data_IF_438672246231
#
_entry.id   IF_438672246231
#
_cell.length_a   1.000
_cell.length_b   1.000
_cell.length_c   1.000
_cell.angle_alpha   90.00
_cell.angle_beta   90.00
_cell.angle_gamma   90.00
#
_symmetry.space_group_name_H-M   'P 1'
#
loop_
_entity.id
_entity.type
_entity.pdbx_description
1 polymer ?
#
# COMPACT_ATOMS: atom_id res chain seq x y z
N UNK A 1 -15.53 9.24 34.62
CA UNK A 1 -13.96 9.86 34.39
C UNK A 1 -13.08 8.31 34.15
N UNK A 2 -12.33 9.05 33.20
CA UNK A 2 -11.82 8.47 32.13
C UNK A 2 -11.87 8.01 30.52
N UNK A 3 -11.44 8.48 29.31
CA UNK A 3 -10.29 9.38 29.15
C UNK A 3 -10.49 10.01 27.88
N UNK A 4 -10.17 11.61 28.34
CA UNK A 4 -9.78 12.73 27.62
C UNK A 4 -8.81 11.75 26.15
N UNK A 5 -9.58 11.69 25.01
CA UNK A 5 -8.83 11.64 23.99
C UNK A 5 -8.76 13.27 23.26
N UNK A 6 -7.66 13.91 23.26
CA UNK A 6 -7.01 14.73 22.57
C UNK A 6 -7.06 15.42 21.57
N UNK A 7 -8.21 16.25 21.02
CA UNK A 7 -9.03 16.75 19.98
C UNK A 7 -7.52 18.13 19.89
N UNK A 8 -6.95 17.68 19.94
CA UNK A 8 -5.76 18.71 18.93
C UNK A 8 -5.94 19.52 18.02
N UNK A 9 -6.81 20.19 18.34
CA UNK A 9 -6.68 21.56 17.19
C UNK A 9 -5.89 21.72 16.97
N UNK A 10 -4.85 21.65 15.89
CA UNK A 10 -4.07 22.15 15.00
C UNK A 10 -4.47 22.44 13.60
N UNK A 11 -5.45 23.82 13.12
CA UNK A 11 -4.74 24.82 13.06
C UNK A 11 -4.47 24.67 11.52
N UNK A 12 -5.44 25.94 11.19
CA UNK A 12 -5.41 26.58 10.16
C UNK A 12 -4.64 27.30 9.78
N UNK A 13 -3.09 26.89 9.80
CA UNK A 13 -1.61 27.71 9.42
C UNK A 13 -2.04 27.94 8.04
N UNK A 14 -1.74 29.16 7.42
CA UNK A 14 -1.79 29.54 6.14
C UNK A 14 -0.86 28.69 5.50
N UNK A 15 -1.23 28.23 3.96
CA UNK A 15 0.15 28.14 3.53
C UNK A 15 1.42 28.67 4.00
N UNK A 16 2.47 28.47 3.74
CA UNK A 16 4.00 28.98 4.06
C UNK A 16 4.12 29.75 2.68
N UNK A 17 2.53 29.98 1.82
CA UNK A 17 3.37 30.71 0.75
C UNK A 17 3.61 32.64 0.60
N UNK A 18 4.56 32.85 -0.23
CA UNK A 18 4.45 34.28 -0.57
C UNK A 18 4.01 34.92 -1.73
N UNK A 19 3.67 36.02 -1.90
CA UNK A 19 3.83 36.77 -3.36
C UNK A 19 4.49 36.89 -4.28
N UNK A 20 4.43 36.42 -5.36
CA UNK A 20 5.51 36.25 -6.59
C UNK A 20 6.20 37.82 -6.28
N UNK A 21 7.37 37.86 -6.50
CA UNK A 21 7.48 39.88 -7.04
C UNK A 21 7.49 40.27 -8.18
N UNK A 22 6.92 41.62 -7.82
CA UNK A 22 7.06 42.47 -9.22
C UNK A 22 8.45 41.99 -10.31
N UNK A 23 9.51 42.17 -9.82
CA UNK A 23 10.50 41.91 -10.55
C UNK A 23 10.38 40.29 -11.50
N UNK A 24 9.92 39.58 -10.48
CA UNK A 24 9.61 37.89 -11.43
C UNK A 24 8.70 37.98 -12.26
N UNK A 25 7.56 38.82 -12.03
CA UNK A 25 6.25 38.84 -12.92
C UNK A 25 6.84 39.23 -14.18
N UNK A 26 8.10 40.67 -14.25
CA UNK A 26 8.96 41.20 -15.02
C UNK A 26 9.45 40.39 -15.96
N UNK A 27 10.18 39.31 -15.38
CA UNK A 27 11.07 38.50 -16.01
C UNK A 27 10.00 37.23 -16.72
N UNK A 28 9.08 36.86 -16.08
CA UNK A 28 7.95 36.03 -16.70
C UNK A 28 7.49 36.54 -18.05
N UNK A 29 7.02 37.73 -17.85
CA UNK A 29 6.71 38.48 -19.46
C UNK A 29 7.26 38.72 -20.10
N UNK A 30 8.76 38.92 -19.91
CA UNK A 30 9.34 39.28 -20.82
C UNK A 30 10.33 38.26 -21.79
N UNK A 31 9.92 36.83 -20.84
CA UNK A 31 10.07 35.24 -21.49
C UNK A 31 9.18 35.12 -21.98
N UNK A 32 7.89 35.57 -22.14
CA UNK A 32 6.46 35.33 -22.84
C UNK A 32 6.56 35.43 -24.23
N UNK A 33 7.15 36.51 -23.89
CA UNK A 33 7.37 37.32 -25.66
C UNK A 33 8.50 36.28 -26.57
N UNK A 34 9.32 35.52 -26.08
CA UNK A 34 10.09 34.22 -26.66
C UNK A 34 9.19 32.97 -26.89
N UNK A 35 7.75 32.93 -26.50
CA UNK A 35 7.51 31.45 -26.55
C UNK A 35 6.33 32.10 -27.57
N UNK A 36 6.27 30.57 -28.66
CA UNK A 36 4.83 30.73 -29.55
C UNK A 36 3.72 30.52 -29.00
N UNK A 37 3.90 30.20 -27.33
CA UNK A 37 2.42 29.91 -26.72
C UNK A 37 2.29 30.75 -25.35
N UNK A 38 1.36 30.73 -24.55
CA UNK A 38 1.54 31.34 -23.49
C UNK A 38 2.37 30.31 -22.15
N UNK A 39 2.99 31.77 -21.68
CA UNK A 39 3.58 31.17 -20.31
C UNK A 39 2.85 31.98 -19.29
N UNK A 40 2.31 30.10 -18.41
CA UNK A 40 1.71 30.80 -17.01
C UNK A 40 2.65 30.61 -16.06
N UNK A 41 2.72 31.73 -15.32
CA UNK A 41 3.31 31.65 -13.89
C UNK A 41 2.87 31.99 -12.45
N UNK A 42 3.53 31.38 -11.36
CA UNK A 42 2.72 31.46 -10.03
C UNK A 42 2.80 32.77 -9.84
N UNK A 43 1.67 32.89 -9.44
CA UNK A 43 1.17 34.30 -8.30
C UNK A 43 1.70 33.98 -6.58
N UNK A 44 1.84 32.99 -6.55
CA UNK A 44 2.52 32.61 -5.33
C UNK A 44 3.57 31.56 -5.23
N UNK A 45 4.59 31.39 -4.08
CA UNK A 45 5.56 30.72 -4.67
C UNK A 45 5.80 30.09 -2.89
N UNK A 46 6.55 29.40 -2.43
CA UNK A 46 7.06 29.42 -1.26
C UNK A 46 7.73 30.35 -0.90
N UNK A 47 7.82 30.58 0.34
CA UNK A 47 7.91 31.63 1.18
C UNK A 47 9.91 31.93 1.37
N UNK A 48 10.43 30.84 1.65
CA UNK A 48 11.88 30.54 1.60
C UNK A 48 12.14 31.19 0.46
N UNK A 49 11.81 30.86 -1.24
CA UNK A 49 12.22 31.20 -2.33
C UNK A 49 12.25 32.45 -2.30
N UNK A 50 11.22 33.36 -1.49
CA UNK A 50 10.47 34.73 -1.87
C UNK A 50 12.24 35.67 -1.84
N UNK A 51 12.27 36.46 -2.78
CA UNK A 51 13.82 37.40 -3.27
C UNK A 51 14.49 36.39 -3.51
N UNK A 52 14.43 35.44 -3.92
CA UNK A 52 15.55 34.58 -4.54
C UNK A 52 15.31 34.50 -6.04
N UNK A 53 16.16 34.89 -7.43
CA UNK A 53 15.96 34.85 -8.02
C UNK A 53 15.62 33.72 -8.87
N UNK A 54 14.14 33.40 -9.80
CA UNK A 54 14.21 32.48 -10.42
C UNK A 54 14.43 31.95 -11.93
N UNK A 55 14.96 30.61 -11.96
CA UNK A 55 15.93 30.47 -12.81
C UNK A 55 14.63 30.55 -14.04
N UNK A 56 14.58 31.04 -15.05
CA UNK A 56 13.61 30.82 -16.24
C UNK A 56 13.87 30.05 -17.46
N UNK A 57 13.76 29.21 -17.77
CA UNK A 57 14.35 29.09 -19.30
C UNK A 57 13.60 27.87 -20.21
N UNK A 58 13.59 28.98 -21.60
CA UNK A 58 13.23 28.54 -22.46
C UNK A 58 13.81 27.57 -23.87
N UNK A 59 13.11 26.44 -23.74
CA UNK A 59 13.77 25.31 -24.75
C UNK A 59 12.70 24.70 -25.84
N UNK A 60 13.33 23.59 -26.30
CA UNK A 60 12.64 23.02 -27.72
C UNK A 60 12.56 21.44 -26.93
N UNK A 61 11.30 20.35 -26.94
CA UNK A 61 11.44 19.40 -26.72
C UNK A 61 11.53 18.62 -28.52
N UNK A 62 11.75 17.43 -28.68
CA UNK A 62 11.34 16.26 -29.87
C UNK A 62 10.28 15.61 -29.16
N UNK A 63 8.72 15.83 -29.84
CA UNK A 63 7.39 15.22 -29.72
C UNK A 63 7.55 14.02 -30.74
N UNK A 64 7.05 13.10 -30.34
CA UNK A 64 6.72 11.78 -31.78
C UNK A 64 6.56 12.68 -33.15
N UNK A 65 7.26 11.90 -33.75
CA UNK A 65 7.22 12.29 -34.98
C UNK A 65 8.07 13.47 -35.70
N UNK A 66 8.92 13.70 -34.76
CA UNK A 66 10.44 14.53 -35.25
C UNK A 66 9.86 16.10 -35.07
N UNK A 67 8.45 16.65 -34.25
CA UNK A 67 7.93 17.79 -34.08
C UNK A 67 8.89 18.03 -32.98
N UNK A 68 9.29 19.71 -33.06
CA UNK A 68 9.99 20.07 -32.30
C UNK A 68 8.42 21.42 -31.46
N UNK A 69 8.65 20.80 -30.07
CA UNK A 69 7.27 21.52 -29.09
C UNK A 69 8.13 22.49 -28.71
N UNK A 70 7.79 23.65 -28.47
CA UNK A 70 8.37 24.74 -27.41
C UNK A 70 7.84 24.37 -26.39
N UNK A 71 9.17 24.27 -25.21
CA UNK A 71 8.73 24.38 -23.47
C UNK A 71 9.44 25.72 -22.74
N UNK A 72 9.09 25.41 -21.72
CA UNK A 72 9.75 26.13 -20.71
C UNK A 72 10.00 25.40 -19.10
N UNK A 73 10.95 25.97 -18.29
CA UNK A 73 10.90 25.38 -16.77
C UNK A 73 11.15 27.03 -15.96
N UNK A 74 10.66 27.27 -15.01
CA UNK A 74 10.72 27.99 -14.31
C UNK A 74 10.90 27.37 -12.66
N UNK A 75 12.53 27.59 -12.23
CA UNK A 75 12.91 26.67 -11.41
C UNK A 75 12.66 27.70 -9.90
N UNK A 76 11.92 27.31 -9.24
CA UNK A 76 12.10 28.20 -7.42
C UNK A 76 12.55 27.67 -6.45
N UNK A 77 12.78 28.39 -5.27
CA UNK A 77 13.65 27.82 -4.23
C UNK A 77 12.21 27.31 -3.57
N UNK A 78 12.50 25.94 -2.73
CA UNK A 78 11.48 25.72 -0.79
C UNK A 78 12.52 25.92 0.12
N UNK A 79 11.68 25.72 1.02
CA UNK A 79 12.11 25.39 2.18
C UNK A 79 13.05 24.23 2.43
N UNK A 80 14.66 24.79 2.90
CA UNK A 80 14.93 23.86 3.25
C UNK A 80 16.28 24.10 1.84
N UNK A 81 17.70 23.74 2.42
CA UNK A 81 19.14 23.72 1.84
C UNK A 81 18.97 22.83 0.13
N UNK A 82 19.14 23.93 -1.10
CA UNK A 82 19.40 22.74 -1.98
C UNK A 82 17.78 22.05 -2.52
N UNK A 83 16.67 22.86 -1.60
CA UNK A 83 14.92 22.56 -2.06
C UNK A 83 14.83 23.20 -3.06
N UNK A 84 14.34 22.51 -4.31
CA UNK A 84 13.77 22.81 -5.49
C UNK A 84 12.41 22.81 -5.69
N UNK A 85 11.65 23.45 -6.91
CA UNK A 85 10.85 22.70 -6.89
C UNK A 85 9.89 23.46 -8.66
N UNK A 86 9.41 22.82 -9.36
CA UNK A 86 9.42 23.70 -10.83
C UNK A 86 8.45 23.77 -11.90
N UNK A 87 7.95 25.07 -12.25
CA UNK A 87 6.96 24.94 -13.11
C UNK A 87 7.06 25.14 -14.63
N UNK A 88 6.89 24.45 -15.34
CA UNK A 88 6.84 23.83 -16.65
C UNK A 88 5.60 24.64 -17.17
N UNK A 89 5.93 24.30 -18.46
CA UNK A 89 4.50 24.14 -19.94
C UNK A 89 5.30 23.80 -21.62
N UNK A 90 4.69 23.62 -21.81
CA UNK A 90 5.08 22.89 -23.69
C UNK A 90 3.70 22.66 -24.19
N UNK A 91 4.17 22.56 -25.42
CA UNK A 91 2.89 22.99 -26.57
C UNK A 91 2.36 21.04 -26.76
N UNK A 92 3.29 20.20 -26.05
CA UNK A 92 3.21 18.88 -26.45
C UNK A 92 1.89 18.76 -25.50
N UNK A 93 0.90 18.81 -25.87
CA UNK A 93 -0.31 18.22 -25.15
C UNK A 93 -0.85 16.85 -24.75
N UNK A 94 0.30 15.53 -25.28
CA UNK A 94 0.13 14.88 -24.68
C UNK A 94 1.47 14.04 -23.97
N UNK A 95 2.44 14.45 -23.46
CA UNK A 95 3.59 14.19 -23.62
C UNK A 95 3.46 12.48 -21.80
N UNK A 96 4.34 12.19 -22.31
CA UNK A 96 4.04 10.50 -21.61
C UNK A 96 4.16 10.93 -19.81
N UNK A 97 4.97 11.93 -19.46
CA UNK A 97 5.00 11.98 -17.93
C UNK A 97 3.44 12.53 -17.54
N UNK A 98 2.37 13.40 -18.72
CA UNK A 98 1.00 13.71 -18.09
C UNK A 98 0.10 12.90 -18.12
N UNK A 99 0.41 11.29 -19.25
CA UNK A 99 -0.65 10.74 -19.46
C UNK A 99 -1.84 9.65 -18.60
N UNK A 100 -0.63 9.26 -17.45
CA UNK A 100 -1.87 8.90 -15.83
C UNK A 100 -1.74 8.96 -15.17
N UNK A 101 -2.43 10.11 -15.18
CA UNK A 101 -2.85 10.74 -13.36
C UNK A 101 -3.56 9.76 -12.52
N UNK A 102 -3.44 9.78 -10.92
CA UNK A 102 -3.90 9.24 -9.63
C UNK A 102 -5.80 9.64 -9.45
N UNK A 103 -5.37 10.84 -9.58
CA UNK A 103 -6.98 11.63 -9.74
C UNK A 103 -6.91 12.89 -10.30
N UNK A 104 -8.47 13.20 -10.45
CA UNK A 104 -8.40 14.43 -11.25
C UNK A 104 -9.51 15.14 -10.48
N UNK A 105 -9.25 17.22 -10.45
CA UNK A 105 -9.69 17.43 -9.78
C UNK A 105 -10.36 18.86 -10.49
N UNK A 106 -11.58 19.53 -10.32
CA UNK A 106 -11.94 20.61 -10.60
C UNK A 106 -12.14 21.42 -9.52
N UNK A 107 -11.24 22.75 -10.04
CA UNK A 107 -11.60 23.75 -9.02
C UNK A 107 -11.75 25.40 -9.49
N UNK A 108 -11.94 26.05 -9.14
CA UNK A 108 -11.58 27.09 -9.44
C UNK A 108 -11.67 27.61 -11.14
N UNK A 109 -12.77 26.53 -11.55
CA UNK A 109 -12.95 26.76 -13.52
C UNK A 109 -11.89 26.19 -14.01
N UNK A 110 -10.52 25.60 -13.48
CA UNK A 110 -10.19 24.74 -13.93
C UNK A 110 -9.72 22.97 -13.62
N UNK A 111 -9.60 22.33 -14.81
CA UNK A 111 -9.44 21.01 -14.62
C UNK A 111 -7.86 20.39 -14.14
N UNK A 112 -7.50 19.98 -13.01
CA UNK A 112 -6.18 19.62 -12.52
C UNK A 112 -5.91 18.05 -12.44
N UNK A 113 -4.63 17.79 -12.79
CA UNK A 113 -4.68 16.10 -12.61
C UNK A 113 -3.47 16.03 -11.64
N UNK A 114 -3.70 14.74 -11.15
CA UNK A 114 -2.90 15.17 -9.92
C UNK A 114 -2.17 13.57 -9.90
N UNK A 115 -0.97 13.59 -9.67
CA UNK A 115 -0.04 12.26 -9.46
C UNK A 115 0.65 12.52 -8.38
N UNK A 116 0.58 10.93 -7.57
CA UNK A 116 1.30 11.28 -6.54
C UNK A 116 2.19 9.50 -6.35
N UNK A 117 3.22 9.96 -5.62
CA UNK A 117 4.24 9.05 -4.95
C UNK A 117 3.54 8.86 -3.66
N UNK A 118 2.92 7.55 -3.89
CA UNK A 118 2.41 7.24 -2.40
C UNK A 118 1.38 8.28 -2.09
N UNK A 119 1.71 8.21 -0.95
CA UNK A 119 0.37 9.78 -0.33
C UNK A 119 1.25 11.23 -0.97
N UNK A 120 2.29 11.33 -1.16
CA UNK A 120 2.80 12.44 -1.65
C UNK A 120 2.49 13.41 -3.23
N UNK A 121 2.12 14.25 -2.49
CA UNK A 121 1.59 14.78 -4.05
C UNK A 121 2.75 15.38 -5.22
N UNK A 122 3.75 14.90 -6.28
CA UNK A 122 4.36 14.72 -6.79
C UNK A 122 4.54 15.91 -8.00
N UNK A 123 3.27 16.26 -8.64
CA UNK A 123 2.88 16.77 -9.89
C UNK A 123 1.58 17.08 -9.42
N UNK A 124 1.60 18.17 -10.43
CA UNK A 124 0.20 18.83 -10.68
C UNK A 124 -0.23 19.20 -11.99
N UNK A 125 -0.86 19.09 -12.68
CA UNK A 125 -1.16 19.27 -14.17
C UNK A 125 -2.05 19.66 -14.64
N UNK A 126 -2.48 20.99 -15.63
CA UNK A 126 -3.43 21.27 -16.33
C UNK A 126 -3.23 21.39 -17.50
N UNK A 127 -4.02 21.54 -18.48
CA UNK A 127 -4.33 22.11 -20.05
C UNK A 127 -4.87 22.64 -20.47
N UNK A 128 -4.51 23.66 -20.98
CA UNK A 128 -4.69 25.31 -21.14
C UNK A 128 -4.41 25.82 -22.41
N UNK A 129 -5.29 27.15 -23.28
CA UNK A 129 -4.04 27.86 -24.62
C UNK A 129 -3.42 26.60 -25.16
N UNK A 130 -3.89 25.59 -25.47
CA UNK A 130 -3.37 25.02 -26.16
C UNK A 130 -1.99 24.31 -26.40
N UNK A 131 -1.75 24.12 -24.60
CA UNK A 131 -0.10 24.15 -24.24
C UNK A 131 -0.72 23.11 -22.80
N UNK A 132 0.30 22.15 -21.91
CA UNK A 132 0.08 21.82 -20.93
C UNK A 132 1.13 22.16 -20.50
N UNK A 133 0.33 22.11 -19.17
CA UNK A 133 1.92 23.02 -17.67
C UNK A 133 1.22 22.08 -16.54
N UNK A 134 2.82 22.03 -15.74
CA UNK A 134 2.47 21.53 -14.45
C UNK A 134 3.51 22.08 -13.51
N UNK A 135 3.24 21.94 -12.19
CA UNK A 135 4.09 21.83 -11.17
C UNK A 135 4.38 21.22 -10.49
N UNK A 136 5.58 20.70 -10.27
CA UNK A 136 6.40 19.25 -9.85
C UNK A 136 7.41 19.79 -8.82
N UNK A 137 7.63 18.51 -7.65
CA UNK A 137 8.25 18.88 -6.51
C UNK A 137 9.68 18.18 -6.88
N UNK A 138 10.79 18.68 -7.21
CA UNK A 138 11.91 17.56 -6.88
C UNK A 138 12.13 16.28 -5.88
N UNK A 139 13.20 16.02 -6.24
CA UNK A 139 13.11 14.69 -5.89
C UNK A 139 12.58 14.35 -4.03
N UNK A 140 13.21 15.29 -3.22
CA UNK A 140 13.24 15.31 -1.72
C UNK A 140 11.65 16.22 -1.54
N UNK A 141 10.85 16.06 -2.19
CA UNK A 141 9.30 16.21 -1.79
C UNK A 141 9.22 18.06 -0.52
N UNK A 142 9.93 19.00 -0.94
CA UNK A 142 9.80 19.96 -0.51
C UNK A 142 8.47 21.02 0.27
N UNK A 143 7.93 20.47 -0.99
CA UNK A 143 6.44 21.32 -0.91
C UNK A 143 5.36 20.21 -0.52
N UNK A 144 4.50 20.10 0.21
CA UNK A 144 3.13 19.61 0.69
C UNK A 144 2.27 19.78 -0.10
N UNK A 145 1.18 18.64 -0.14
CA UNK A 145 0.31 18.33 -1.03
C UNK A 145 -0.44 19.64 -0.94
N UNK A 146 -0.82 20.37 -0.11
CA UNK A 146 -1.63 21.73 0.00
C UNK A 146 -1.08 23.12 -0.58
N UNK A 147 0.48 23.00 -0.63
CA UNK A 147 0.98 23.91 -1.29
C UNK A 147 1.39 23.78 -2.71
N UNK A 148 1.64 22.80 -3.12
CA UNK A 148 1.89 22.39 -4.74
C UNK A 148 0.57 22.57 -5.27
N UNK A 149 -0.59 22.31 -5.02
CA UNK A 149 -1.84 22.75 -5.35
C UNK A 149 -2.22 24.09 -5.18
N UNK A 150 -2.08 24.89 -4.49
CA UNK A 150 -2.05 26.16 -4.11
C UNK A 150 -1.23 27.02 -5.37
N UNK A 151 0.21 26.37 -5.35
CA UNK A 151 0.74 26.87 -6.44
C UNK A 151 -0.03 27.42 -7.98
N UNK A 152 -0.01 25.63 -8.04
CA UNK A 152 -1.00 25.23 -8.96
C UNK A 152 -2.00 25.97 -9.73
N UNK A 153 -2.89 26.30 -8.17
CA UNK A 153 -4.33 27.03 -8.58
C UNK A 153 -4.19 28.35 -8.63
N UNK A 154 -2.79 28.99 -8.60
CA UNK A 154 -2.58 30.09 -8.44
C UNK A 154 -1.65 30.80 -9.67
N UNK A 155 -1.39 29.41 -10.21
CA UNK A 155 -0.58 29.88 -11.44
C UNK A 155 -1.08 30.21 -12.70
N UNK A 156 -0.99 31.59 -13.31
CA UNK A 156 -2.03 32.05 -14.46
C UNK A 156 -1.18 32.82 -15.58
N UNK A 157 -1.36 32.93 -16.82
CA UNK A 157 -0.86 33.12 -17.67
C UNK A 157 0.41 34.46 -16.99
N UNK A 158 0.96 34.86 -17.86
CA UNK A 158 2.13 35.81 -17.69
C UNK A 158 1.62 37.00 -17.63
N UNK A 159 1.17 37.55 -19.02
CA UNK A 159 0.05 38.44 -19.39
C UNK A 159 -1.56 38.86 -18.60
N UNK A 160 -1.56 38.37 -17.66
CA UNK A 160 -2.45 38.68 -16.84
C UNK A 160 -2.82 39.84 -16.20
N UNK A 161 -3.39 40.86 -16.23
CA UNK A 161 -3.33 41.90 -15.66
C UNK A 161 -2.79 41.55 -14.09
N UNK A 162 -2.48 42.17 -13.52
CA UNK A 162 -2.69 41.99 -11.40
C UNK A 162 -3.76 42.45 -11.49
N UNK A 163 -4.92 41.64 -11.21
CA UNK A 163 -5.77 41.65 -10.50
C UNK A 163 -6.05 41.60 -9.42
N UNK A 164 -6.97 41.78 -8.34
CA UNK A 164 -6.26 41.84 -6.93
C UNK A 164 -6.18 39.82 -6.74
N UNK A 165 -5.24 39.73 -5.68
CA UNK A 165 -4.95 38.21 -5.17
C UNK A 165 -6.31 37.69 -4.71
N UNK A 166 -6.39 36.48 -5.30
CA UNK A 166 -7.78 35.55 -4.96
C UNK A 166 -6.97 35.38 -3.66
N UNK A 167 -7.85 35.73 -3.07
CA UNK A 167 -7.97 35.12 -1.49
C UNK A 167 -8.04 33.82 -1.67
N UNK A 168 -6.77 32.60 -0.93
CA UNK A 168 -6.37 31.72 -1.03
C UNK A 168 -7.42 30.91 0.25
N UNK A 169 -8.90 30.38 -0.76
CA UNK A 169 -9.82 29.64 0.51
C UNK A 169 -8.51 27.97 0.10
N UNK A 170 -8.15 27.80 1.45
CA UNK A 170 -7.50 26.11 1.85
C UNK A 170 -9.11 24.90 2.13
N UNK A 171 -9.67 24.87 0.95
CA UNK A 171 -11.10 24.24 0.65
C UNK A 171 -10.72 23.30 -0.49
N UNK A 172 -10.47 22.11 0.16
CA UNK A 172 -9.57 20.38 -0.22
C UNK A 172 -8.46 20.18 -0.76
N UNK A 173 -7.53 20.15 0.57
CA UNK A 173 -6.41 19.55 0.33
C UNK A 173 -6.68 18.08 -0.25
N UNK A 174 -6.05 17.13 -1.29
CA UNK A 174 -6.70 16.06 -2.20
C UNK A 174 -5.97 15.40 -1.36
N UNK A 175 -6.29 14.24 0.12
CA UNK A 175 -5.69 13.03 0.27
C UNK A 175 -6.05 12.58 -1.18
N UNK A 176 -4.99 11.64 -1.35
CA UNK A 176 -5.25 10.57 -2.83
C UNK A 176 -6.64 9.53 -1.63
N UNK A 177 -7.43 9.54 -2.70
CA UNK A 177 -8.75 8.73 -2.78
C UNK A 177 -8.45 7.71 -3.30
N UNK A 178 -7.44 6.82 -2.60
CA UNK A 178 -7.25 5.49 -2.33
C UNK A 178 -8.97 4.77 -2.63
N UNK A 179 -9.01 4.36 -4.20
CA UNK A 179 -9.70 3.60 -4.20
C UNK A 179 -10.01 1.98 -3.38
N UNK A 180 -10.68 2.25 -1.81
CA UNK A 180 -9.94 1.21 -1.09
C UNK A 180 -10.60 -0.29 -1.83
N UNK A 181 -10.04 -1.18 -1.65
CA UNK A 181 -10.18 -2.22 -2.07
C UNK A 181 -11.78 -2.70 -1.40
N UNK A 182 -12.89 -3.29 -1.96
CA UNK A 182 -13.72 -3.87 -1.20
C UNK A 182 -13.14 -5.00 -0.10
N UNK A 183 -12.71 -4.40 1.27
CA UNK A 183 -12.85 -5.64 2.40
C UNK A 183 -13.62 -6.16 2.58
N UNK A 184 -14.19 -7.57 1.34
CA UNK A 184 -15.03 -8.70 2.39
C UNK A 184 -14.83 -9.15 2.93
N UNK A 185 -15.68 -9.30 4.06
CA UNK A 185 -15.70 -9.70 5.59
C UNK A 185 -14.86 -10.65 5.69
N UNK A 186 -14.25 -11.37 4.87
CA UNK A 186 -13.42 -12.54 4.53
C UNK A 186 -11.93 -12.02 5.35
N UNK A 187 -11.03 -11.41 4.84
CA UNK A 187 -10.16 -10.87 5.62
C UNK A 187 -10.21 -10.13 6.63
N UNK A 188 -11.26 -9.66 7.21
CA UNK A 188 -11.33 -8.90 8.71
C UNK A 188 -11.30 -10.06 9.46
N UNK A 189 -11.65 -11.18 9.33
CA UNK A 189 -11.60 -12.82 9.82
C UNK A 189 -10.60 -13.13 10.00
N UNK A 190 -9.94 -13.25 8.80
CA UNK A 190 -8.22 -13.36 8.83
C UNK A 190 -7.43 -12.93 9.71
N UNK A 191 -7.67 -11.37 9.61
CA UNK A 191 -6.78 -10.94 10.63
C UNK A 191 -7.09 -10.71 12.28
N UNK A 192 -8.26 -10.98 12.60
CA UNK A 192 -8.71 -11.60 14.07
C UNK A 192 -8.37 -12.89 14.68
N UNK A 193 -8.55 -13.63 13.56
CA UNK A 193 -7.58 -15.38 13.71
C UNK A 193 -6.53 -15.36 13.67
N UNK A 194 -5.53 -14.41 13.17
CA UNK A 194 -4.19 -14.63 13.53
C UNK A 194 -3.73 -13.51 14.63
N UNK A 195 -4.60 -12.65 15.01
CA UNK A 195 -4.05 -12.11 16.42
C UNK A 195 -4.76 -12.79 17.38
N UNK A 196 -5.92 -13.33 17.24
CA UNK A 196 -6.57 -14.39 18.53
C UNK A 196 -5.25 -15.41 18.66
N UNK A 197 -4.45 -16.22 17.65
CA UNK A 197 -3.98 -17.24 17.94
C UNK A 197 -2.22 -16.68 18.70
N UNK A 198 -1.95 -15.07 17.61
CA UNK A 198 -0.91 -14.79 18.85
C UNK A 198 -0.74 -14.79 20.63
N UNK A 199 -2.14 -14.82 20.48
CA UNK A 199 -2.38 -14.32 22.25
C UNK A 199 -3.19 -15.94 22.86
N UNK A 200 -3.09 -17.24 21.98
CA UNK A 200 -3.69 -18.22 22.27
C UNK A 200 -2.28 -19.18 22.95
N UNK A 201 -1.61 -18.97 22.00
CA UNK A 201 0.10 -19.75 22.38
C UNK A 201 0.69 -19.49 23.34
N UNK A 202 1.13 -18.09 23.71
CA UNK A 202 1.70 -18.04 25.16
C UNK A 202 0.85 -18.38 26.32
N UNK A 203 -0.42 -18.04 26.05
CA UNK A 203 -1.50 -18.49 27.64
C UNK A 203 -1.38 -20.37 27.60
N UNK A 204 -1.84 -21.10 26.22
CA UNK A 204 -1.17 -22.58 26.24
C UNK A 204 -0.30 -22.83 26.83
N UNK A 205 1.20 -22.41 26.49
CA UNK A 205 2.37 -22.38 27.41
C UNK A 205 2.72 -22.15 28.99
N UNK A 206 1.88 -21.63 29.34
CA UNK A 206 2.11 -21.39 30.70
C UNK A 206 1.95 -22.72 31.52
N UNK A 207 1.21 -23.29 31.19
CA UNK A 207 0.73 -24.26 32.51
C UNK A 207 1.86 -25.48 31.68
N UNK A 208 3.01 -25.68 30.64
CA UNK A 208 3.41 -26.67 30.32
C UNK A 208 5.37 -26.43 31.38
N UNK A 209 5.32 -24.62 31.39
CA UNK A 209 6.37 -24.02 31.89
C UNK A 209 6.39 -24.24 33.28
N UNK A 210 5.04 -24.19 33.74
CA UNK A 210 5.00 -24.27 35.80
C UNK A 210 5.48 -25.85 36.08
N UNK A 211 5.12 -26.71 35.09
CA UNK A 211 5.15 -28.31 35.28
C UNK A 211 6.37 -28.44 35.27
N UNK A 212 7.45 -28.25 34.52
CA UNK A 212 8.66 -28.46 33.96
C UNK A 212 9.74 -27.89 35.07
N UNK A 213 8.92 -26.43 35.81
CA UNK A 213 9.73 -26.04 37.17
C UNK A 213 9.56 -27.31 37.99
N UNK A 214 8.40 -27.84 38.30
CA UNK A 214 7.91 -29.04 39.76
C UNK A 214 8.43 -29.69 39.24
N UNK A 215 8.68 -30.71 38.13
CA UNK A 215 9.82 -31.97 37.97
C UNK A 215 11.37 -31.68 37.88
N UNK A 216 11.42 -30.44 37.99
CA UNK A 216 13.00 -29.77 38.58
C UNK A 216 13.25 -30.10 39.50
N UNK A 217 12.37 -29.24 40.60
CA UNK A 217 12.18 -29.62 41.68
C UNK A 217 12.13 -30.99 42.47
N UNK A 218 11.40 -31.86 41.74
CA UNK A 218 11.37 -33.34 42.30
C UNK A 218 12.74 -33.83 42.33
N UNK A 219 13.52 -33.71 40.87
CA UNK A 219 14.72 -34.18 40.61
C UNK A 219 16.09 -33.82 41.67
N UNK A 220 15.89 -32.57 41.92
CA UNK A 220 16.83 -31.96 42.53
C UNK A 220 17.37 -32.39 44.51
N UNK A 221 15.56 -32.94 44.58
CA UNK A 221 15.35 -33.40 46.31
C UNK A 221 15.70 -34.92 46.02
N UNK A 222 15.65 -35.83 45.00
CA UNK A 222 15.59 -37.12 44.70
C UNK A 222 17.54 -37.10 44.61
N UNK A 223 18.63 -36.00 43.91
CA UNK A 223 19.63 -35.94 43.98
C UNK A 223 20.40 -35.58 45.42
N UNK A 224 19.34 -35.33 45.78
CA UNK A 224 19.69 -34.68 47.49
C UNK A 224 19.71 -35.96 48.47
N UNK A 225 18.66 -37.02 48.54
CA UNK A 225 18.45 -38.15 48.86
C UNK A 225 19.57 -38.95 48.30
N UNK A 226 19.60 -39.15 46.91
CA UNK A 226 20.55 -40.12 46.61
C UNK A 226 22.10 -39.81 47.15
N UNK A 227 22.19 -38.55 47.55
CA UNK A 227 23.81 -38.21 48.02
C UNK A 227 24.05 -38.65 49.50
N UNK A 228 22.79 -38.44 50.49
CA UNK A 228 23.07 -38.69 51.71
C UNK A 228 23.10 -40.14 52.10
N UNK A 229 22.84 -40.90 51.23
CA UNK A 229 22.67 -42.69 51.32
C UNK A 229 23.97 -43.07 50.63
N UNK A 230 24.54 -42.75 49.79
CA UNK A 230 26.08 -42.66 49.15
C UNK A 230 27.00 -42.32 50.73
N UNK A 231 26.76 -41.49 50.99
CA UNK A 231 27.72 -40.83 52.31
C UNK A 231 27.50 -41.83 53.37
N UNK A 232 26.01 -42.26 53.80
CA UNK A 232 25.77 -43.29 55.06
C UNK A 232 26.83 -44.87 54.36
N UNK A 233 26.54 -45.15 52.88
CA UNK A 233 27.06 -46.27 52.49
C UNK A 233 28.39 -45.95 52.56
N UNK A 234 29.62 -44.75 52.03
CA UNK A 234 30.77 -44.86 52.36
C UNK A 234 31.04 -45.06 53.95
N UNK A 235 30.31 -44.28 54.61
CA UNK A 235 30.38 -44.50 56.22
C UNK A 235 30.44 -45.29 56.97
N UNK A 236 29.91 -46.66 56.23
CA UNK A 236 30.18 -48.04 57.27
C UNK A 236 30.67 -49.14 56.28
N UNK A 237 32.43 -49.18 57.03
CA UNK A 237 33.22 -50.10 56.92
C UNK A 237 32.74 -51.22 57.14
N UNK A 238 33.71 -52.17 56.01
CA UNK A 238 33.85 -53.13 55.68
C UNK A 238 33.75 -54.12 56.66
N UNK A 239 32.79 -54.86 57.65
CA UNK A 239 33.60 -55.90 58.68
C UNK A 239 33.60 -57.23 58.01
N UNK A 240 34.56 -57.67 58.26
CA UNK A 240 35.35 -59.00 58.21
C UNK A 240 35.53 -59.79 57.18
N UNK A 241 36.76 -59.22 56.50
CA UNK A 241 38.20 -60.17 55.64
C UNK A 241 38.85 -60.45 56.94
N UNK A 242 38.68 -61.72 57.14
CA UNK A 242 39.98 -62.63 58.43
C UNK A 242 40.27 -64.05 57.47
N UNK A 243 41.33 -64.33 57.27
CA UNK A 243 42.09 -65.43 57.01
C UNK A 243 42.25 -66.56 57.91
N UNK A 244 42.02 -67.89 57.29
CA UNK A 244 42.93 -68.70 57.57
C UNK A 244 42.77 -70.23 57.84
N UNK A 245 43.33 -71.05 57.32
CA UNK A 245 42.95 -72.57 57.68
C UNK A 245 43.51 -73.36 58.60
N UNK A 246 43.28 -74.29 59.10
CA UNK A 246 43.38 -75.73 58.35
C UNK A 246 42.56 -76.94 59.30
N UNK A 247 41.62 -77.93 58.80
CA UNK A 247 41.70 -78.98 58.52
C UNK A 247 41.41 -79.76 60.12
N UNK A 248 40.54 -80.45 59.87
CA UNK A 248 40.49 -82.60 60.64
C UNK A 248 39.26 -82.50 61.15
N UNK A 249 38.38 -83.96 60.92
CA UNK A 249 38.19 -84.81 61.67
C UNK A 249 36.54 -84.95 61.86
N UNK A 250 35.97 -86.03 62.10
CA UNK A 250 34.03 -86.33 62.17
C UNK A 250 33.91 -86.50 63.84
N UNK A 251 32.89 -85.89 63.99
CA UNK A 251 31.62 -86.90 64.96
C UNK A 251 30.33 -85.55 65.32
N UNK A 252 29.31 -86.71 65.77
CA UNK A 252 28.12 -86.24 65.98
C UNK A 252 28.07 -85.21 67.58
N UNK A 253 26.56 -84.71 67.33
CA UNK A 253 25.86 -84.25 68.21
C UNK A 253 25.81 -82.89 68.99
N UNK A 254 24.11 -82.79 69.18
CA UNK A 254 23.55 -81.24 69.93
C UNK A 254 23.38 -80.95 71.20
N UNK A 255 22.98 -80.54 71.95
CA UNK A 255 21.55 -79.53 71.43
C UNK A 255 21.47 -78.28 72.05
N UNK A 256 20.77 -77.34 72.16
CA UNK A 256 19.89 -76.35 73.13
C UNK A 256 20.69 -74.58 72.97
N UNK A 257 20.12 -73.41 73.23
CA UNK A 257 18.73 -73.20 73.90
C UNK A 257 18.50 -71.67 73.34
N UNK A 258 16.84 -70.95 73.36
CA UNK A 258 16.65 -69.97 73.98
C UNK A 258 17.02 -68.98 72.80
N UNK A 259 15.59 -67.91 72.32
CA UNK A 259 14.32 -67.37 73.22
C UNK A 259 15.13 -65.91 73.08
N UNK A 260 14.67 -65.00 72.49
CA UNK A 260 13.28 -64.53 72.62
C UNK A 260 12.46 -63.50 71.79
N UNK A 261 11.75 -62.56 71.54
CA UNK A 261 10.45 -61.48 70.93
C UNK A 261 11.06 -60.29 71.86
N UNK A 262 11.01 -59.45 70.71
CA UNK A 262 9.53 -58.70 69.98
C UNK A 262 10.39 -57.33 69.61
N UNK A 263 8.96 -56.25 69.14
CA UNK A 263 8.08 -56.35 68.98
C UNK A 263 7.41 -55.01 67.95
N UNK A 264 6.36 -55.52 66.95
CA UNK A 264 6.25 -54.52 65.83
C UNK A 264 5.26 -53.34 65.90
N UNK A 265 5.95 -51.94 65.78
CA UNK A 265 5.06 -51.07 65.71
C UNK A 265 4.82 -50.45 64.16
N UNK A 266 3.77 -50.41 63.77
CA UNK A 266 2.94 -50.38 63.02
C UNK A 266 2.47 -48.45 62.50
N UNK A 267 2.95 -48.29 61.25
CA UNK A 267 2.76 -47.52 60.50
C UNK A 267 2.49 -47.18 59.06
N UNK A 268 1.34 -47.02 58.75
CA UNK A 268 0.34 -46.97 57.66
C UNK A 268 0.65 -45.75 57.16
N UNK A 269 0.96 -45.01 55.50
CA UNK A 269 0.72 -43.76 55.66
C UNK A 269 0.36 -43.94 53.86
N UNK A 270 -0.86 -43.89 53.47
CA UNK A 270 -1.15 -43.93 52.12
C UNK A 270 -0.91 -42.63 51.24
N UNK A 271 -0.27 -42.35 50.54
CA UNK A 271 -0.27 -41.08 49.49
C UNK A 271 -1.22 -41.35 48.25
N UNK A 272 -2.07 -40.88 48.04
CA UNK A 272 -3.15 -41.07 46.73
C UNK A 272 -2.62 -40.11 45.58
N UNK A 273 -2.43 -40.45 44.73
CA UNK A 273 -1.81 -39.60 43.49
C UNK A 273 -3.28 -38.54 43.13
N UNK A 274 -3.08 -37.54 43.03
CA UNK A 274 -3.58 -36.62 42.88
C UNK A 274 -3.55 -36.03 41.35
N UNK A 275 -4.64 -37.16 41.09
CA UNK A 275 -5.70 -36.63 39.23
C UNK A 275 -6.16 -35.33 39.18
N UNK A 276 -5.77 -35.26 37.93
CA UNK A 276 -5.79 -33.66 37.13
C UNK A 276 -7.43 -34.02 37.28
N UNK A 277 -8.13 -32.59 37.68
CA UNK A 277 -9.83 -32.84 37.37
C UNK A 277 -9.99 -32.15 35.87
N UNK A 278 -11.15 -33.62 35.84
CA UNK A 278 -12.22 -33.95 34.82
C UNK A 278 -12.23 -32.47 34.11
N UNK A 279 -12.25 -31.46 34.20
CA UNK A 279 -12.54 -30.07 33.88
C UNK A 279 -11.58 -29.75 32.81
N UNK A 280 -10.24 -30.00 33.20
CA UNK A 280 -8.90 -29.33 33.12
C UNK A 280 -8.79 -30.33 31.63
N UNK A 281 -9.20 -31.68 32.00
CA UNK A 281 -8.70 -32.27 30.53
C UNK A 281 -9.51 -31.67 29.45
N UNK A 282 -11.10 -31.63 29.54
CA UNK A 282 -11.76 -31.04 28.86
C UNK A 282 -11.45 -30.01 28.20
N UNK A 283 -11.19 -28.58 28.67
CA UNK A 283 -10.93 -27.38 28.07
C UNK A 283 -9.72 -27.55 27.76
N UNK A 284 -8.57 -28.37 28.19
CA UNK A 284 -7.19 -28.60 26.78
C UNK A 284 -7.50 -29.64 25.39
N UNK A 285 -8.38 -30.42 25.63
CA UNK A 285 -9.39 -31.13 24.13
C UNK A 285 -9.53 -30.15 23.21
N UNK A 286 -10.85 -29.75 24.17
CA UNK A 286 -11.44 -28.09 23.16
C UNK A 286 -10.25 -27.03 22.99
N UNK A 287 -9.23 -26.39 23.49
CA UNK A 287 -8.41 -25.71 23.15
C UNK A 287 -7.77 -26.18 22.24
N UNK A 288 -7.21 -26.90 22.19
CA UNK A 288 -6.48 -28.19 20.88
C UNK A 288 -7.25 -28.46 19.67
N UNK A 289 -8.09 -28.02 19.96
CA UNK A 289 -9.13 -28.48 18.50
C UNK A 289 -9.60 -27.52 17.72
N UNK A 290 -9.65 -26.52 18.71
CA UNK A 290 -10.19 -24.92 18.36
C UNK A 290 -8.72 -24.66 17.23
N UNK A 291 -7.29 -24.46 17.97
CA UNK A 291 -6.52 -24.12 17.07
C UNK A 291 -6.55 -24.83 15.99
N UNK A 292 -6.40 -25.98 16.04
CA UNK A 292 -5.99 -27.24 15.14
C UNK A 292 -6.77 -26.56 13.63
N UNK A 293 -8.41 -26.36 13.66
CA UNK A 293 -8.81 -26.25 12.79
C UNK A 293 -9.19 -24.69 12.40
N UNK A 294 -8.28 -23.53 13.47
CA UNK A 294 -7.54 -22.49 12.60
C UNK A 294 -6.61 -22.13 12.33
N UNK A 295 -5.38 -23.25 12.30
CA UNK A 295 -4.60 -23.14 12.00
C UNK A 295 -4.21 -23.90 10.55
N UNK A 296 -5.36 -25.01 9.98
CA UNK A 296 -5.58 -25.82 8.86
C UNK A 296 -6.62 -24.52 7.62
N UNK A 297 -7.05 -23.88 8.35
CA UNK A 297 -8.16 -22.62 7.49
C UNK A 297 -6.83 -21.74 7.18
N UNK A 298 -6.34 -21.55 7.76
CA UNK A 298 -5.01 -20.33 7.77
C UNK A 298 -3.79 -20.79 7.21
N UNK A 299 -3.20 -22.00 6.83
CA UNK A 299 -2.28 -22.47 6.05
C UNK A 299 -3.11 -22.71 4.57
N UNK A 300 -4.13 -23.17 4.48
CA UNK A 300 -4.49 -23.27 3.28
C UNK A 300 -5.01 -21.91 2.59
N UNK A 301 -5.49 -20.60 3.46
CA UNK A 301 -5.50 -19.71 2.88
C UNK A 301 -4.20 -18.58 2.56
N UNK A 302 -2.91 -18.95 2.92
CA UNK A 302 -1.81 -18.59 2.96
C UNK A 302 -0.77 -19.04 1.82
N UNK A 303 -1.22 -20.36 1.35
CA UNK A 303 -0.22 -20.98 0.29
C UNK A 303 -0.47 -20.25 -0.76
N UNK A 304 -1.99 -19.30 -1.36
CA UNK A 304 -1.76 -18.95 -2.77
C UNK A 304 -1.03 -17.33 -2.19
N UNK A 305 -0.78 -16.75 -1.40
CA UNK A 305 -0.52 -15.37 -1.15
C UNK A 305 1.25 -15.20 -0.88
N UNK A 306 2.12 -16.77 -0.82
CA UNK A 306 3.10 -17.33 -0.76
C UNK A 306 4.31 -16.90 -2.01
N UNK A 307 3.91 -16.15 -3.03
CA UNK A 307 4.73 -15.86 -3.93
C UNK A 307 4.84 -14.33 -3.90
N UNK A 308 5.82 -14.17 -3.18
CA UNK A 308 6.35 -12.22 -2.81
C UNK A 308 7.14 -11.82 -4.27
N UNK A 309 6.44 -11.84 -4.93
CA UNK A 309 6.91 -10.75 -6.00
C UNK A 309 7.91 -10.05 -5.89
N UNK A 310 9.09 -9.59 -5.78
CA UNK A 310 9.82 -8.54 -6.00
C UNK A 310 9.56 -8.11 -6.82
N UNK A 311 8.65 -6.83 -6.58
CA UNK A 311 8.33 -6.03 -7.91
C UNK A 311 9.29 -4.83 -7.86
N UNK A 312 10.18 -4.69 -8.48
CA UNK A 312 10.85 -4.18 -9.60
C UNK A 312 9.90 -3.78 -10.84
N UNK A 313 9.84 -2.44 -10.43
CA UNK A 313 8.72 -1.75 -10.96
C UNK A 313 9.76 -0.82 -11.89
N UNK A 314 9.42 -2.26 -13.31
CA UNK A 314 9.68 -1.40 -15.09
C UNK A 314 8.63 -0.66 -14.96
N UNK A 315 8.88 0.26 -14.91
CA UNK A 315 7.32 1.67 -15.86
C UNK A 315 7.84 0.99 -16.80
N UNK A 316 6.28 -0.17 -17.06
CA UNK A 316 5.81 -0.88 -18.12
C UNK A 316 4.85 0.10 -18.90
N UNK A 317 5.58 1.10 -19.96
CA UNK A 317 4.66 1.74 -20.61
C UNK A 317 3.06 1.48 -21.32
N UNK A 318 2.38 1.45 -20.88
CA UNK A 318 1.03 0.84 -21.29
C UNK A 318 0.57 0.86 -22.56
N UNK A 319 1.05 0.41 -23.34
CA UNK A 319 0.50 -0.08 -25.25
C UNK A 319 -0.72 -0.17 -25.24
N UNK A 320 -1.26 -0.79 -24.36
CA UNK A 320 -2.87 -1.29 -24.40
C UNK A 320 -3.68 -0.85 -23.28
N UNK A 321 -5.10 -0.23 -23.54
CA UNK A 321 -6.09 -0.17 -22.37
C UNK A 321 -6.24 -1.28 -21.82
N UNK A 322 -6.22 -1.28 -20.46
CA UNK A 322 -6.75 -1.99 -19.46
C UNK A 322 -8.28 -2.15 -19.29
N UNK A 323 -8.94 -0.83 -19.43
CA UNK A 323 -10.26 -0.59 -19.07
C UNK A 323 -10.65 -1.49 -20.81
N UNK A 324 -12.53 -1.97 -20.45
CA UNK A 324 -13.08 -3.01 -21.55
C UNK A 324 -13.45 -1.59 -22.18
N UNK A 325 -13.36 -1.67 -23.84
CA UNK A 325 -13.61 -0.62 -24.43
C UNK A 325 -15.00 -0.92 -25.21
N UNK A 326 -16.05 0.03 -25.32
CA UNK A 326 -17.20 -0.18 -26.46
C UNK A 326 -17.21 0.21 -27.84
N UNK A 327 -17.74 -0.46 -28.61
CA UNK A 327 -17.38 0.12 -29.83
C UNK A 327 -18.80 0.47 -30.42
N UNK A 328 -19.39 1.33 -31.07
CA UNK A 328 -20.50 1.97 -31.29
C UNK A 328 -20.35 2.68 -33.39
N UNK A 329 -21.40 2.18 -33.44
CA UNK A 329 -21.59 2.57 -35.14
C UNK A 329 -22.56 3.41 -35.02
N UNK A 330 -22.22 4.88 -35.39
CA UNK A 330 -23.23 5.86 -36.24
C UNK A 330 -23.12 5.95 -37.30
N UNK A 331 -22.44 5.13 -38.46
CA UNK A 331 -22.32 4.79 -39.63
C UNK A 331 -23.75 4.42 -40.13
N UNK A 332 -24.19 4.90 -41.65
CA UNK A 332 -25.25 3.56 -41.80
C UNK A 332 -24.71 2.30 -42.81
N UNK A 333 -23.94 1.99 -42.89
CA UNK A 333 -23.06 0.58 -43.02
C UNK A 333 -23.23 -0.59 -42.07
N UNK A 334 -23.62 -1.31 -42.46
CA UNK A 334 -24.04 -2.89 -41.30
C UNK A 334 -22.71 -3.05 -41.17
N UNK A 335 -22.57 -3.29 -39.97
CA UNK A 335 -21.33 -4.41 -39.30
C UNK A 335 -19.60 -3.88 -39.62
N UNK A 336 -19.90 -1.97 -39.41
CA UNK A 336 -18.87 -1.18 -39.30
C UNK A 336 -18.02 -1.43 -37.58
N UNK A 337 -18.98 -1.33 -36.82
CA UNK A 337 -18.71 -1.06 -35.36
C UNK A 337 -18.16 -2.82 -35.48
N UNK A 338 -18.52 -3.76 -35.58
CA UNK A 338 -17.98 -5.33 -35.89
C UNK A 338 -17.08 -5.50 -36.24
N UNK A 339 -16.50 -4.74 -37.34
CA UNK A 339 -14.56 -4.97 -37.92
C UNK A 339 -14.16 -4.53 -36.99
N UNK A 340 -14.73 -3.19 -36.66
CA UNK A 340 -13.61 -2.71 -35.55
C UNK A 340 -13.30 -2.87 -34.37
N UNK A 341 -14.18 -4.22 -33.65
CA UNK A 341 -14.31 -4.36 -32.38
C UNK A 341 -13.20 -5.62 -33.11
N UNK A 342 -13.32 -6.32 -34.04
CA UNK A 342 -12.49 -7.41 -34.33
C UNK A 342 -10.98 -6.88 -34.56
N UNK A 343 -10.71 -6.13 -34.95
CA UNK A 343 -9.45 -5.53 -35.21
C UNK A 343 -8.70 -5.03 -33.88
N UNK A 344 -9.43 -4.43 -32.89
CA UNK A 344 -9.31 -4.32 -31.67
C UNK A 344 -8.83 -5.29 -30.68
N UNK A 345 -9.35 -6.50 -30.16
CA UNK A 345 -9.83 -7.83 -30.19
C UNK A 345 -8.16 -8.76 -30.51
N UNK A 346 -8.15 -8.52 -31.84
CA UNK A 346 -6.33 -8.57 -32.40
C UNK A 346 -5.19 -7.78 -32.11
N UNK A 347 -5.28 -6.87 -31.50
CA UNK A 347 -4.38 -6.43 -31.00
C UNK A 347 -4.23 -6.37 -29.44
N UNK A 348 -5.45 -7.09 -29.06
CA UNK A 348 -5.25 -7.25 -27.63
C UNK A 348 -6.19 -6.45 -26.42
N UNK A 349 -7.41 -5.57 -26.94
CA UNK A 349 -7.66 -4.59 -26.49
C UNK A 349 -9.40 -5.55 -26.25
N UNK A 350 -9.41 -5.50 -24.47
CA UNK A 350 -11.02 -5.74 -24.02
C UNK A 350 -11.93 -5.24 -24.99
N UNK A 351 -12.65 -5.85 -25.20
CA UNK A 351 -13.81 -4.75 -25.77
C UNK A 351 -15.63 -5.51 -24.71
N UNK A 352 -15.84 -4.57 -24.22
CA UNK A 352 -17.07 -4.61 -23.24
C UNK A 352 -18.23 -4.48 -23.99
N UNK A 353 -18.68 -3.82 -25.22
CA UNK A 353 -19.75 -3.81 -25.79
C UNK A 353 -19.64 -3.10 -27.57
N UNK A 354 -20.53 -3.95 -28.48
CA UNK A 354 -20.53 -3.30 -29.79
C UNK A 354 -21.99 -2.79 -29.71
N UNK A 355 -22.48 -1.93 -30.36
CA UNK A 355 -23.37 -0.95 -30.14
C UNK A 355 -23.36 -0.27 -31.86
N UNK A 356 -24.43 0.48 -31.59
CA UNK A 356 -25.23 1.60 -32.91
C UNK A 356 -26.03 2.57 -31.96
N UNK A 357 -25.02 3.81 -32.14
CA UNK A 357 -25.30 5.21 -31.67
C UNK A 357 -26.37 5.60 -33.28
N UNK A 358 -27.44 6.60 -32.45
CA UNK A 358 -28.65 6.54 -33.57
C UNK A 358 -28.20 8.28 -33.42
N UNK A 359 -26.97 8.96 -32.97
CA UNK A 359 -27.07 9.99 -33.84
C UNK A 359 -25.87 10.63 -34.54
N UNK A 360 -26.34 11.25 -35.16
CA UNK A 360 -25.19 11.94 -36.41
C UNK A 360 -23.98 12.46 -36.14
N UNK A 361 -23.06 11.88 -35.80
CA UNK A 361 -21.61 12.45 -35.61
C UNK A 361 -21.01 12.95 -36.64
N UNK A 362 -19.73 14.14 -36.86
CA UNK A 362 -19.02 14.39 -37.41
C UNK A 362 -18.48 13.04 -37.78
N UNK A 363 -18.50 13.08 -39.61
CA UNK A 363 -17.64 12.05 -40.37
C UNK A 363 -16.11 11.87 -39.54
N UNK A 364 -15.59 10.98 -38.87
CA UNK A 364 -14.65 10.30 -38.42
C UNK A 364 -14.26 9.16 -37.64
N UNK A 365 -13.40 8.61 -36.77
CA UNK A 365 -13.39 8.47 -35.47
C UNK A 365 -13.82 8.68 -33.92
N UNK A 366 -14.46 8.69 -33.49
CA UNK A 366 -14.22 9.36 -31.70
C UNK A 366 -13.86 8.22 -31.13
N UNK A 367 -13.23 8.98 -30.06
CA UNK A 367 -13.12 7.93 -28.78
C UNK A 367 -13.73 9.30 -27.28
N UNK A 368 -14.73 8.40 -27.22
CA UNK A 368 -15.29 9.00 -25.95
C UNK A 368 -14.94 8.68 -24.63
N UNK A 369 -14.86 9.14 -23.67
CA UNK A 369 -14.14 8.85 -22.29
C UNK A 369 -14.49 9.70 -21.38
N UNK A 370 -14.87 8.87 -19.85
CA UNK A 370 -14.90 9.31 -18.81
C UNK A 370 -13.62 9.83 -18.55
N UNK A 371 -14.03 11.11 -17.43
CA UNK A 371 -12.94 11.91 -17.05
C UNK A 371 -11.93 11.21 -16.55
N UNK A 372 -12.24 9.91 -15.80
CA UNK A 372 -11.19 8.97 -15.13
C UNK A 372 -10.30 7.82 -16.22
N UNK A 373 -11.16 8.26 -17.39
CA UNK A 373 -10.16 7.13 -17.92
C UNK A 373 -9.20 8.00 -19.53
N UNK A 374 -9.58 9.44 -19.09
CA UNK A 374 -8.45 9.89 -20.68
C UNK A 374 -7.33 9.00 -20.58
N UNK A 375 -6.76 8.41 -20.07
CA UNK A 375 -5.19 7.97 -20.02
C UNK A 375 -5.22 6.74 -21.02
N UNK A 376 -6.68 6.03 -20.71
CA UNK A 376 -6.81 4.74 -21.34
C UNK A 376 -7.45 5.28 -22.59
N UNK A 377 -7.87 6.55 -22.63
CA UNK A 377 -8.37 7.01 -24.08
C UNK A 377 -7.25 7.46 -25.04
N UNK A 378 -6.39 8.10 -24.61
CA UNK A 378 -5.23 8.08 -25.27
C UNK A 378 -4.23 6.93 -26.08
N UNK A 379 -3.55 5.92 -25.02
CA UNK A 379 -3.55 4.61 -25.43
C UNK A 379 -3.80 4.44 -26.42
N UNK A 380 -5.87 4.18 -26.25
CA UNK A 380 -6.14 3.94 -27.13
C UNK A 380 -5.87 4.68 -28.44
N UNK A 381 -6.48 5.70 -28.25
CA UNK A 381 -5.68 7.12 -29.57
C UNK A 381 -4.61 6.81 -30.62
N UNK A 382 -3.44 6.31 -29.57
CA UNK A 382 -2.20 5.57 -30.25
C UNK A 382 -2.35 4.50 -30.91
N UNK A 383 -3.45 3.50 -30.46
CA UNK A 383 -3.29 2.50 -30.88
C UNK A 383 -3.93 2.38 -32.59
N UNK A 384 -4.91 3.63 -32.53
CA UNK A 384 -5.33 3.74 -33.58
C UNK A 384 -5.05 5.14 -34.23
N UNK A 385 -3.94 5.70 -34.18
CA UNK A 385 -3.46 7.06 -34.74
C UNK A 385 -3.30 6.77 -36.22
N UNK A 386 -3.30 5.70 -37.08
CA UNK A 386 -3.21 5.68 -38.74
C UNK A 386 -4.58 6.44 -38.80
N UNK A 387 -5.87 6.48 -38.03
CA UNK A 387 -6.94 7.25 -38.62
C UNK A 387 -7.10 8.79 -37.49
N UNK A 388 -6.62 8.90 -37.13
CA UNK A 388 -6.63 10.55 -36.51
C UNK A 388 -7.76 10.55 -35.50
N UNK A 389 -8.06 9.87 -34.61
CA UNK A 389 -9.30 9.95 -33.72
C UNK A 389 -9.23 11.21 -32.97
N UNK A 390 -10.45 11.52 -32.91
CA UNK A 390 -10.40 12.72 -32.07
C UNK A 390 -11.13 12.10 -30.76
N UNK A 391 -10.66 13.09 -29.26
CA UNK A 391 -10.89 12.82 -28.12
C UNK A 391 -12.14 13.33 -27.61
N UNK A 392 -13.16 12.92 -27.07
CA UNK A 392 -14.13 13.48 -26.48
C UNK A 392 -14.31 13.12 -25.42
N UNK A 393 -14.97 13.93 -24.35
CA UNK A 393 -16.26 13.44 -23.34
C UNK A 393 -17.06 12.75 -23.75
N UNK A 394 -17.12 11.42 -23.18
CA UNK A 394 -18.72 10.74 -23.08
C UNK A 394 -19.77 11.52 -22.76
N UNK A 395 -20.47 11.85 -23.70
CA UNK A 395 -22.49 12.29 -23.43
C UNK A 395 -22.97 10.75 -22.89
N UNK A 396 -24.38 11.43 -22.25
CA UNK A 396 -25.19 10.55 -21.68
C UNK A 396 -26.00 9.51 -22.76
N UNK A 397 -26.18 10.22 -24.03
CA UNK A 397 -26.43 8.88 -25.11
C UNK A 397 -25.83 7.97 -25.65
N UNK A 398 -24.66 8.44 -25.46
CA UNK A 398 -23.10 7.27 -26.14
C UNK A 398 -22.90 6.68 -24.91
N UNK A 399 -22.93 7.02 -24.42
CA UNK A 399 -22.92 6.31 -22.75
C UNK A 399 -23.59 4.94 -21.90
N UNK A 400 -25.24 5.45 -22.53
CA UNK A 400 -25.87 4.35 -22.68
C UNK A 400 -26.55 3.55 -23.77
N UNK A 401 -25.77 3.72 -25.03
CA UNK A 401 -25.82 3.01 -26.35
C UNK A 401 -24.29 2.42 -26.01
N UNK A 402 -23.74 2.10 -25.08
CA UNK A 402 -22.11 1.67 -24.62
C UNK A 402 -22.32 1.05 -23.55
N UNK A 403 -23.92 0.79 -22.68
CA UNK A 403 -23.95 0.35 -21.76
C UNK A 403 -23.45 1.29 -20.08
N UNK A 404 -24.18 1.26 -19.23
CA UNK A 404 -24.26 2.38 -18.25
C UNK A 404 -22.69 2.22 -17.55
N UNK A 405 -21.93 1.33 -17.74
CA UNK A 405 -20.89 1.10 -16.79
C UNK A 405 -19.34 1.27 -17.88
N UNK A 406 -19.70 1.33 -19.03
CA UNK A 406 -18.70 1.53 -19.65
C UNK A 406 -18.07 3.43 -19.58
N UNK A 407 -16.41 2.91 -19.41
CA UNK A 407 -15.16 4.19 -18.99
C UNK A 407 -14.58 4.74 -20.51
N UNK A 408 -15.06 4.29 -21.50
CA UNK A 408 -13.90 4.31 -22.72
C UNK A 408 -15.43 3.62 -23.53
N UNK A 409 -15.13 4.25 -24.55
CA UNK A 409 -16.31 4.37 -26.01
C UNK A 409 -15.82 4.57 -27.45
N UNK A 410 -15.12 3.75 -28.40
CA UNK A 410 -14.73 4.21 -29.56
C UNK A 410 -16.06 3.95 -30.56
N UNK A 411 -16.54 5.52 -31.02
CA UNK A 411 -17.45 5.62 -32.23
C UNK A 411 -17.02 5.56 -33.52
N UNK A 412 -17.83 5.13 -34.62
CA UNK A 412 -17.12 5.11 -35.95
C UNK A 412 -18.65 5.97 -36.66
N UNK A 413 -18.12 6.94 -37.38
CA UNK A 413 -19.63 8.08 -38.02
C UNK A 413 -18.60 8.16 -39.25
#
# INVERSE_FOLDING_TARGET
>A
EIAKAVHKRGGAAGLPLSQTSPAELRQARSAANRLSFALEFPRVQDKAGNGTPVDLRTYAIQAPGGVRAPAYVAVFQAAGLGQYYDVQGTTWTTPPLLDSPDQTLSVGGRTYYLYYEGQHLELVAWYEHGAAYWVRNTLTQALGNGELLAIAEQTAPASAHIGHAATLRVAALPQRVLAQPEYGLTHTLGSLGGLLALVALPVLAIPLFTRRRELAGLRAQLAGTMQREGRLRVALPDASGGQGAPTMGPREAAPVAAGATASAGRQRTMHRAAGMSTRTRVITVLGALTLACAGVLGIVLNVDAGRAHHVRIRHVVQTIPSVPVAVLNATTQPGAAGRLANRLRKRGVKIATVGNLRESLQPGLLILYQPRARSQAAVLAHLLASRSPVLEPIDPTAQAAAGGHTKLAVVIS
#
